data_IF_097624673086
#
_entry.id   IF_097624673086
#
_cell.length_a   1.000
_cell.length_b   1.000
_cell.length_c   1.000
_cell.angle_alpha   90.00
_cell.angle_beta   90.00
_cell.angle_gamma   90.00
#
_symmetry.space_group_name_H-M   'P 1'
#
loop_
_entity.id
_entity.type
_entity.pdbx_description
1 polymer ?
#
# COMPACT_ATOMS: atom_id res chain seq x y z
N UNK A 1 9.49 27.09 10.74
CA UNK A 1 8.74 25.86 11.26
C UNK A 1 9.79 24.72 11.80
N UNK A 2 9.41 24.65 13.13
CA UNK A 2 10.41 23.89 13.50
C UNK A 2 9.91 21.90 13.73
N UNK A 3 11.22 20.71 13.30
CA UNK A 3 10.54 19.59 13.33
C UNK A 3 11.67 18.83 13.85
N UNK A 4 10.44 18.06 14.70
CA UNK A 4 11.85 17.13 15.82
C UNK A 4 11.60 15.36 15.49
N UNK A 5 12.82 15.46 15.42
CA UNK A 5 12.90 13.63 15.66
C UNK A 5 12.89 12.94 16.97
N UNK A 6 12.16 11.89 17.48
CA UNK A 6 12.25 11.21 19.04
C UNK A 6 12.60 9.92 18.43
N UNK A 7 13.79 9.54 18.78
CA UNK A 7 13.99 8.27 18.49
C UNK A 7 13.55 7.37 19.85
N UNK A 8 12.76 6.21 19.55
CA UNK A 8 12.27 5.33 19.98
C UNK A 8 12.69 4.03 20.31
N UNK A 9 13.23 3.92 21.34
CA UNK A 9 14.45 2.44 21.64
C UNK A 9 13.39 0.99 21.03
N UNK A 10 13.92 -0.02 21.21
CA UNK A 10 13.47 -1.49 20.89
C UNK A 10 13.21 -1.79 22.05
N UNK A 11 13.08 -1.44 23.21
CA UNK A 11 12.73 -1.82 24.41
C UNK A 11 10.91 -1.58 25.14
N UNK A 12 10.48 -2.48 25.06
CA UNK A 12 9.50 -1.90 25.09
C UNK A 12 8.76 -0.94 26.26
N UNK A 13 9.51 -1.61 27.34
CA UNK A 13 9.31 -0.52 28.68
C UNK A 13 9.57 0.86 28.50
N UNK A 14 11.11 1.17 27.94
CA UNK A 14 11.23 2.40 27.53
C UNK A 14 10.48 2.66 26.67
N UNK A 15 10.33 2.42 25.88
CA UNK A 15 9.56 3.18 24.55
C UNK A 15 8.19 3.22 25.04
N UNK A 16 7.57 2.39 25.71
CA UNK A 16 5.99 3.05 26.45
C UNK A 16 6.76 4.72 26.98
N UNK A 17 7.48 4.68 28.34
CA UNK A 17 7.81 5.51 28.84
C UNK A 17 7.62 6.73 28.09
N UNK A 18 8.79 6.71 26.86
CA UNK A 18 8.61 8.10 26.34
C UNK A 18 7.10 8.26 24.75
N UNK A 19 6.58 7.19 24.77
CA UNK A 19 5.46 7.71 23.65
C UNK A 19 4.32 8.05 24.85
N UNK A 20 4.61 7.40 25.93
CA UNK A 20 3.41 8.05 26.75
C UNK A 20 3.81 9.44 26.80
N UNK A 21 4.97 10.28 27.02
CA UNK A 21 4.98 11.76 26.94
C UNK A 21 4.55 12.49 26.49
N UNK A 22 3.72 11.99 25.00
CA UNK A 22 3.38 12.53 24.49
C UNK A 22 1.87 12.28 24.18
N UNK A 23 1.09 11.55 24.74
CA UNK A 23 0.05 11.08 24.75
C UNK A 23 -0.55 12.14 25.13
N UNK A 24 -0.67 13.31 26.19
CA UNK A 24 -1.27 14.68 26.20
C UNK A 24 -1.53 15.48 24.72
N UNK A 25 -0.73 15.32 24.07
CA UNK A 25 -0.69 15.80 22.22
C UNK A 25 -1.93 15.07 21.78
N UNK A 26 -1.45 14.04 21.63
CA UNK A 26 -2.07 12.77 20.99
C UNK A 26 -3.96 12.53 21.49
N UNK A 27 -3.99 12.63 22.46
CA UNK A 27 -4.90 12.14 22.83
C UNK A 27 -5.94 14.05 23.43
N UNK A 28 -5.65 15.09 22.85
CA UNK A 28 -6.18 16.19 22.75
C UNK A 28 -6.97 16.57 21.88
N UNK A 29 -8.70 16.61 21.88
CA UNK A 29 -9.57 16.63 20.95
C UNK A 29 -9.64 17.85 20.18
N UNK A 30 -8.91 19.11 20.86
CA UNK A 30 -8.46 20.51 20.48
C UNK A 30 -7.73 20.53 19.49
N UNK A 31 -6.20 19.54 19.44
CA UNK A 31 -5.40 19.60 18.22
C UNK A 31 -5.55 18.32 17.45
N UNK A 32 -5.85 19.56 16.20
CA UNK A 32 -5.44 18.96 14.57
C UNK A 32 -3.99 17.89 14.78
N UNK A 33 -4.36 16.58 14.37
CA UNK A 33 -2.90 15.74 13.63
C UNK A 33 -3.08 15.83 12.15
N UNK A 34 -2.20 15.68 11.90
CA UNK A 34 -1.60 15.83 10.45
C UNK A 34 -1.01 14.81 10.27
N UNK A 35 -1.24 13.86 9.30
CA UNK A 35 -0.20 12.94 8.13
C UNK A 35 -0.63 12.45 7.58
N UNK A 36 -0.15 11.16 6.90
CA UNK A 36 0.65 10.74 5.61
C UNK A 36 0.24 9.47 6.14
N UNK A 37 -1.21 8.76 5.22
CA UNK A 37 -1.65 7.69 5.94
C UNK A 37 -1.78 7.35 7.04
N UNK A 38 -2.40 8.32 8.19
CA UNK A 38 -2.51 8.45 9.60
C UNK A 38 -3.22 7.70 10.52
N UNK A 39 -3.87 7.01 9.66
CA UNK A 39 -4.31 5.18 9.57
C UNK A 39 -3.43 3.99 10.40
N UNK A 40 -2.33 4.02 9.70
CA UNK A 40 -0.79 3.46 10.28
C UNK A 40 -0.64 4.33 11.62
N UNK A 41 -0.29 5.27 11.68
CA UNK A 41 -0.02 5.28 13.04
C UNK A 41 -0.80 5.68 14.14
N UNK A 42 -1.77 5.67 13.69
CA UNK A 42 -2.94 5.62 14.69
C UNK A 42 -2.90 3.94 14.92
N UNK A 43 -2.51 2.78 14.45
CA UNK A 43 -3.04 1.49 14.70
C UNK A 43 -1.68 1.18 15.39
N UNK A 44 -0.27 1.92 15.07
CA UNK A 44 1.31 1.88 15.78
C UNK A 44 1.11 2.50 17.32
N UNK A 45 -0.06 3.71 17.63
CA UNK A 45 0.01 4.31 18.66
C UNK A 45 -0.76 3.63 19.70
N UNK A 46 -1.72 2.68 18.93
CA UNK A 46 -2.78 2.07 19.21
C UNK A 46 -1.93 0.61 20.75
N UNK A 47 -1.27 0.47 20.13
CA UNK A 47 0.52 -0.49 20.50
C UNK A 47 0.70 -0.16 21.72
N UNK A 48 1.02 0.95 21.92
CA UNK A 48 1.62 1.64 23.32
C UNK A 48 -0.05 2.40 24.04
N UNK A 49 -1.29 2.16 23.85
CA UNK A 49 -2.08 2.50 24.67
C UNK A 49 -2.61 3.85 24.55
N UNK A 50 -2.43 4.42 23.23
CA UNK A 50 -2.68 5.75 23.22
C UNK A 50 -3.77 5.69 22.04
N UNK A 51 -4.61 6.65 22.12
CA UNK A 51 -5.89 6.67 21.44
C UNK A 51 -5.60 8.20 20.65
N UNK A 52 -6.05 8.22 19.63
CA UNK A 52 -5.07 9.53 18.56
C UNK A 52 -7.08 10.36 18.67
N UNK A 53 -7.21 11.27 19.45
CA UNK A 53 -8.60 11.71 19.48
C UNK A 53 -8.23 13.56 19.46
N UNK A 54 -9.84 13.70 18.66
CA UNK A 54 -10.22 15.32 17.81
C UNK A 54 -9.60 15.08 16.05
N UNK A 55 -9.45 15.67 15.66
CA UNK A 55 -9.35 16.07 14.33
C UNK A 55 -8.40 15.91 13.39
N UNK A 56 -8.49 14.65 12.70
CA UNK A 56 -7.38 14.19 11.45
C UNK A 56 -6.88 14.73 10.48
N UNK A 57 -6.55 14.94 9.65
CA UNK A 57 -6.33 15.40 8.34
C UNK A 57 -5.13 14.39 7.93
N UNK A 58 -5.49 13.78 7.12
CA UNK A 58 -4.65 12.81 5.80
C UNK A 58 -4.66 13.66 4.70
N UNK A 59 -2.77 13.58 4.39
CA UNK A 59 -2.48 14.11 3.05
C UNK A 59 -2.76 13.19 1.95
N UNK A 60 -2.77 11.59 1.94
CA UNK A 60 -2.85 10.73 1.29
C UNK A 60 -4.32 10.73 0.83
N UNK A 61 -5.52 10.78 1.48
CA UNK A 61 -6.50 10.38 1.55
C UNK A 61 -7.17 11.71 0.91
N UNK A 62 -6.55 13.48 1.38
CA UNK A 62 -7.00 14.49 0.50
C UNK A 62 -6.68 14.14 -0.75
N UNK A 63 -5.75 14.20 -1.09
CA UNK A 63 -4.85 13.59 -2.84
C UNK A 63 -5.87 12.81 -3.46
N UNK A 64 -6.57 12.05 -2.90
CA UNK A 64 -7.05 10.99 -3.71
C UNK A 64 -8.52 11.01 -3.58
N UNK A 65 -8.97 11.83 -2.62
CA UNK A 65 -10.37 12.52 -3.20
C UNK A 65 -10.37 13.66 -4.28
N UNK A 66 -9.46 14.57 -4.32
CA UNK A 66 -8.98 15.56 -5.31
C UNK A 66 -8.61 14.68 -7.05
N UNK A 67 -7.99 13.67 -6.60
CA UNK A 67 -7.56 13.15 -7.90
C UNK A 67 -7.26 11.45 -7.62
N UNK A 68 -8.06 10.74 -7.49
CA UNK A 68 -7.94 9.51 -7.62
C UNK A 68 -7.26 8.87 -8.49
N UNK A 69 -7.30 9.00 -9.97
CA UNK A 69 -6.53 7.86 -10.54
C UNK A 69 -4.64 8.25 -10.73
N UNK A 70 -4.55 9.17 -9.66
CA UNK A 70 -2.72 9.70 -9.44
C UNK A 70 -2.64 8.91 -8.28
N UNK A 71 -0.75 8.71 -8.11
CA UNK A 71 -0.17 8.84 -7.63
C UNK A 71 -0.41 9.22 -5.97
N UNK A 72 -0.43 8.12 -5.13
CA UNK A 72 -0.95 9.42 -3.81
C UNK A 72 0.54 9.19 -2.48
N UNK A 73 1.52 8.87 -2.89
CA UNK A 73 2.85 8.42 -2.36
C UNK A 73 3.48 9.86 -1.82
N UNK A 74 3.77 10.33 -0.86
CA UNK A 74 4.90 11.59 -0.34
C UNK A 74 5.95 12.30 -1.08
N UNK A 75 6.55 11.16 -1.94
CA UNK A 75 7.10 11.97 -2.53
C UNK A 75 6.50 12.41 -3.87
N UNK A 76 5.74 11.79 -4.94
CA UNK A 76 4.81 12.33 -5.56
C UNK A 76 4.21 13.18 -5.25
N UNK A 77 3.73 13.23 -4.10
CA UNK A 77 2.59 15.02 -3.46
C UNK A 77 3.69 16.24 -3.47
N UNK A 78 4.83 16.06 -3.05
CA UNK A 78 6.06 16.59 -2.87
C UNK A 78 6.76 17.18 -3.99
N UNK A 79 6.76 16.54 -4.99
CA UNK A 79 7.13 16.92 -6.12
C UNK A 79 5.88 17.99 -6.89
N UNK A 80 4.71 17.22 -7.07
CA UNK A 80 3.83 18.19 -7.89
C UNK A 80 3.32 18.87 -7.08
N UNK A 81 2.88 19.11 -5.51
CA UNK A 81 2.64 20.42 -5.23
C UNK A 81 3.55 21.53 -4.28
N UNK A 82 4.53 21.16 -4.22
CA UNK A 82 6.04 21.82 -3.38
C UNK A 82 7.18 21.87 -4.03
N UNK A 83 7.45 21.24 -5.23
CA UNK A 83 8.41 21.43 -6.44
C UNK A 83 9.51 20.54 -5.37
N UNK A 84 9.53 20.24 -4.92
CA UNK A 84 10.27 19.64 -3.86
C UNK A 84 10.75 17.82 -3.78
N UNK A 85 12.27 17.95 -4.16
CA UNK A 85 12.52 16.48 -3.74
C UNK A 85 12.95 15.85 -2.79
N UNK A 86 11.76 14.46 -2.19
CA UNK A 86 12.11 14.40 -0.82
C UNK A 86 13.21 12.86 -0.99
N UNK A 87 13.98 12.77 0.24
CA UNK A 87 14.79 12.29 0.35
C UNK A 87 14.29 10.43 0.40
N UNK A 88 14.64 9.50 -0.20
CA UNK A 88 14.07 8.23 -0.89
C UNK A 88 14.24 7.03 0.50
N UNK A 89 13.56 6.52 1.09
CA UNK A 89 13.89 5.60 2.29
C UNK A 89 14.77 4.56 1.27
N UNK A 90 14.74 3.83 0.20
CA UNK A 90 15.92 3.24 -0.26
C UNK A 90 17.06 3.82 -0.06
N UNK A 91 17.46 4.96 -0.06
CA UNK A 91 18.69 5.60 0.15
C UNK A 91 19.71 5.64 1.52
N UNK A 92 18.23 4.98 2.59
CA UNK A 92 19.01 4.94 4.22
C UNK A 92 18.94 3.57 4.58
N UNK A 93 17.71 2.73 3.72
CA UNK A 93 18.03 1.26 3.81
C UNK A 93 18.06 0.03 2.73
N UNK A 94 18.56 0.66 1.61
CA UNK A 94 18.91 0.03 0.27
C UNK A 94 17.51 -0.42 0.03
N UNK A 95 17.65 -0.63 -1.40
CA UNK A 95 16.29 -1.63 -2.76
C UNK A 95 15.81 -2.39 -2.08
N UNK A 96 14.76 -2.48 -2.55
CA UNK A 96 13.51 -3.68 -2.18
C UNK A 96 14.55 -5.17 -2.62
N UNK A 97 14.71 -6.04 -1.41
CA UNK A 97 15.31 -7.37 -1.47
C UNK A 97 16.08 -7.91 -0.33
N UNK A 98 16.46 -8.93 -0.40
CA UNK A 98 17.13 -10.14 0.97
C UNK A 98 18.29 -9.12 1.71
N UNK A 99 18.94 -8.08 0.95
CA UNK A 99 19.96 -7.03 1.63
C UNK A 99 19.31 -5.87 2.69
N UNK A 100 17.58 -5.53 2.13
CA UNK A 100 17.42 -4.33 2.80
C UNK A 100 17.41 -4.36 4.22
N UNK A 101 17.55 -3.01 4.51
CA UNK A 101 17.95 -3.21 5.71
C UNK A 101 16.95 -2.69 6.37
N UNK A 102 16.68 -2.56 7.90
CA UNK A 102 15.34 -1.87 8.74
C UNK A 102 15.80 -0.64 9.54
N UNK A 103 15.00 0.69 8.81
CA UNK A 103 14.97 1.32 9.86
C UNK A 103 15.71 1.63 11.19
N UNK A 104 15.13 0.56 12.26
CA UNK A 104 15.27 0.12 13.37
C UNK A 104 16.90 -0.13 13.79
N UNK A 105 17.60 -0.32 12.59
CA UNK A 105 18.58 -1.02 12.63
C UNK A 105 20.08 -0.16 12.32
N UNK A 106 19.14 1.24 11.84
CA UNK A 106 19.64 2.45 12.05
C UNK A 106 20.45 3.28 13.32
N UNK A 107 21.50 3.66 13.06
CA UNK A 107 21.98 5.32 13.88
C UNK A 107 20.66 6.44 14.22
N UNK A 108 20.10 6.86 14.80
CA UNK A 108 19.49 8.29 15.03
C UNK A 108 19.96 9.00 14.10
N UNK A 109 21.21 9.56 13.95
CA UNK A 109 21.83 10.74 13.01
C UNK A 109 21.87 10.42 11.97
N UNK A 110 21.88 8.58 11.49
CA UNK A 110 21.04 8.53 10.00
C UNK A 110 19.65 8.80 9.32
N UNK A 111 18.60 8.84 10.83
CA UNK A 111 17.42 8.76 10.26
C UNK A 111 16.99 10.16 10.70
N UNK A 112 17.37 11.35 11.60
CA UNK A 112 16.99 12.19 12.07
C UNK A 112 15.95 13.11 10.46
N UNK A 113 16.82 13.41 9.78
CA UNK A 113 16.54 14.43 8.53
C UNK A 113 15.72 13.63 8.11
N UNK A 114 15.73 12.60 7.40
CA UNK A 114 14.78 12.39 6.87
C UNK A 114 13.17 12.35 7.68
N UNK A 115 13.29 11.80 9.01
CA UNK A 115 11.71 11.80 9.84
C UNK A 115 11.51 13.27 9.83
N UNK A 116 11.85 14.38 9.97
CA UNK A 116 11.91 15.69 9.85
C UNK A 116 11.46 16.00 8.69
N UNK A 117 11.80 15.94 7.76
CA UNK A 117 11.87 15.93 6.48
C UNK A 117 10.07 15.75 6.24
N UNK A 118 9.67 14.25 6.37
CA UNK A 118 8.43 13.73 6.22
C UNK A 118 7.72 14.53 7.09
N UNK A 119 7.88 14.80 8.13
CA UNK A 119 6.53 15.36 9.30
C UNK A 119 6.84 16.84 8.35
N UNK A 120 7.65 17.84 8.19
CA UNK A 120 7.49 19.27 7.43
C UNK A 120 6.85 19.01 5.82
N UNK A 121 7.48 18.05 5.35
CA UNK A 121 6.65 17.71 4.09
C UNK A 121 4.68 17.68 4.37
N UNK A 122 4.99 17.05 5.07
CA UNK A 122 3.66 16.51 5.32
C UNK A 122 2.37 17.75 5.87
N UNK A 123 3.31 18.14 6.26
CA UNK A 123 2.17 19.55 6.89
C UNK A 123 2.40 20.50 5.97
N UNK A 124 3.15 20.92 5.15
CA UNK A 124 3.34 21.85 4.00
C UNK A 124 2.13 21.31 3.04
N UNK A 125 2.55 20.61 2.64
CA UNK A 125 1.33 18.98 1.77
C UNK A 125 -0.22 19.19 2.42
N UNK A 126 -0.58 19.27 3.71
CA UNK A 126 -1.72 19.40 4.45
C UNK A 126 -2.41 21.31 3.83
N UNK A 127 -1.74 22.11 3.92
CA UNK A 127 -2.13 23.61 3.88
C UNK A 127 -2.83 23.49 1.94
N UNK A 128 -1.97 22.86 1.34
CA UNK A 128 -1.44 22.70 -0.23
C UNK A 128 -3.29 21.76 -0.65
N UNK A 129 -3.40 20.70 -0.26
CA UNK A 129 -4.19 20.06 -0.79
C UNK A 129 -5.87 20.88 0.27
N UNK A 130 -5.12 20.86 1.32
CA UNK A 130 -6.85 21.72 1.63
C UNK A 130 -7.23 22.94 1.18
N UNK A 131 -6.22 23.86 0.51
CA UNK A 131 -6.88 25.03 -0.38
C UNK A 131 -7.47 24.56 -2.01
N UNK A 132 -6.82 22.80 -2.86
CA UNK A 132 -7.25 22.11 -3.37
C UNK A 132 -8.84 21.36 -3.13
N UNK A 133 -8.83 21.26 -2.19
CA UNK A 133 -10.19 20.77 -1.33
C UNK A 133 -11.43 21.15 -1.54
N UNK A 134 -11.28 22.90 -0.86
CA UNK A 134 -12.00 24.25 -1.20
C UNK A 134 -12.32 24.22 -2.49
N UNK A 135 -11.56 24.60 -3.30
CA UNK A 135 -11.18 24.90 -4.90
C UNK A 135 -12.05 24.01 -5.55
N UNK A 136 -12.07 22.54 -5.08
CA UNK A 136 -12.97 21.56 -6.10
C UNK A 136 -14.32 21.23 -5.16
N UNK A 137 -14.45 22.26 -4.32
CA UNK A 137 -15.96 22.03 -3.30
C UNK A 137 -15.84 20.47 -2.83
N UNK A 138 -14.90 19.65 -2.73
CA UNK A 138 -14.69 18.12 -1.80
C UNK A 138 -14.11 17.97 -0.25
N UNK A 139 -14.22 19.28 0.27
CA UNK A 139 -14.20 19.62 1.52
C UNK A 139 -15.42 18.51 2.10
N UNK A 140 -16.68 18.48 1.87
CA UNK A 140 -18.36 17.97 2.81
C UNK A 140 -17.04 16.48 2.55
N UNK A 141 -17.04 15.88 1.45
CA UNK A 141 -16.63 14.61 1.04
C UNK A 141 -15.39 14.13 1.90
N UNK A 142 -14.81 14.65 2.20
CA UNK A 142 -12.88 14.54 2.63
C UNK A 142 -13.48 14.68 4.29
N UNK A 143 -14.09 15.65 4.86
CA UNK A 143 -14.21 16.03 6.46
C UNK A 143 -15.49 15.42 6.68
N UNK A 144 -16.38 14.86 6.13
CA UNK A 144 -17.63 14.04 6.88
C UNK A 144 -17.45 13.06 6.29
N UNK A 145 -17.06 12.29 5.72
CA UNK A 145 -17.16 10.73 5.17
C UNK A 145 -15.85 10.15 5.51
N UNK A 146 -14.73 10.95 4.19
CA UNK A 146 -13.33 10.07 4.51
C UNK A 146 -12.69 10.37 6.01
N UNK A 147 -12.58 11.25 6.69
CA UNK A 147 -12.15 11.57 8.04
C UNK A 147 -12.38 10.72 9.15
N UNK A 148 -13.49 10.31 8.98
CA UNK A 148 -14.63 9.63 10.00
C UNK A 148 -14.34 7.96 9.97
N UNK A 149 -13.83 7.91 8.58
CA UNK A 149 -13.61 6.29 8.07
C UNK A 149 -12.44 5.61 8.60
N UNK A 150 -11.76 6.75 8.27
CA UNK A 150 -10.12 5.89 9.11
C UNK A 150 -10.25 5.39 10.30
N UNK A 151 -10.70 6.21 11.61
CA UNK A 151 -11.05 5.09 12.76
C UNK A 151 -11.90 4.29 12.78
N UNK A 152 -12.86 4.02 11.87
CA UNK A 152 -13.34 2.75 11.80
C UNK A 152 -13.06 1.21 10.83
N UNK A 153 -11.86 1.96 9.98
CA UNK A 153 -10.96 1.16 9.22
C UNK A 153 -9.86 0.19 10.29
N UNK A 154 -9.40 1.69 10.74
CA UNK A 154 -8.25 1.05 11.94
C UNK A 154 -8.90 -0.25 12.78
N UNK A 155 -10.01 0.54 12.85
CA UNK A 155 -10.84 -0.72 14.35
C UNK A 155 -11.23 -2.19 13.38
N UNK A 156 -11.32 -1.91 12.08
CA UNK A 156 -11.43 -3.29 11.38
C UNK A 156 -10.23 -4.15 11.69
N UNK A 157 -9.56 -3.42 10.84
CA UNK A 157 -8.16 -3.86 10.74
C UNK A 157 -7.66 -4.67 12.23
N UNK A 158 -7.97 -3.57 12.80
CA UNK A 158 -7.44 -4.35 14.56
C UNK A 158 -8.33 -5.49 14.92
N UNK A 159 -9.38 -5.78 14.94
CA UNK A 159 -10.02 -6.57 15.09
C UNK A 159 -9.82 -7.84 14.46
N UNK A 160 -9.43 -7.46 13.40
CA UNK A 160 -9.11 -8.98 12.01
C UNK A 160 -10.25 -9.36 11.64
N UNK A 161 -10.26 -10.43 10.81
CA UNK A 161 -11.10 -11.47 10.54
C UNK A 161 -10.86 -12.70 10.70
N UNK A 162 -11.86 -13.29 11.25
CA UNK A 162 -11.72 -14.70 11.23
C UNK A 162 -11.72 -15.94 9.89
N UNK A 163 -10.80 -16.08 10.10
CA UNK A 163 -10.46 -17.16 8.37
C UNK A 163 -10.50 -18.55 8.86
N UNK A 164 -11.73 -19.35 8.15
CA UNK A 164 -11.44 -20.93 8.07
C UNK A 164 -11.02 -21.22 7.33
N UNK A 165 -9.54 -21.14 7.94
CA UNK A 165 -8.25 -22.00 7.00
C UNK A 165 -8.60 -23.99 7.12
N UNK A 166 -9.70 -24.42 7.67
CA UNK A 166 -9.97 -25.73 7.59
C UNK A 166 -10.93 -25.62 5.98
N UNK A 167 -11.90 -25.14 6.10
CA UNK A 167 -12.57 -24.43 4.57
C UNK A 167 -11.66 -24.76 3.29
N UNK A 168 -10.72 -23.11 3.41
CA UNK A 168 -9.79 -23.03 2.46
C UNK A 168 -8.68 -23.76 1.93
N UNK A 169 -8.02 -24.89 3.15
CA UNK A 169 -7.23 -25.91 2.89
C UNK A 169 -8.07 -27.08 2.11
N UNK A 170 -9.43 -27.67 2.72
CA UNK A 170 -9.76 -28.15 1.90
C UNK A 170 -10.15 -27.63 0.32
N UNK A 171 -11.37 -26.91 0.27
CA UNK A 171 -10.78 -26.45 -1.31
C UNK A 171 -9.58 -26.42 -2.05
N UNK A 172 -8.30 -25.85 -1.37
CA UNK A 172 -7.34 -25.89 -2.20
C UNK A 172 -6.87 -27.71 -2.73
N UNK A 173 -7.47 -28.55 -2.17
CA UNK A 173 -7.48 -29.93 -2.35
C UNK A 173 -8.35 -30.18 -3.33
N UNK A 174 -9.31 -30.04 -2.96
CA UNK A 174 -10.31 -30.13 -4.81
C UNK A 174 -10.14 -29.38 -5.50
N UNK A 175 -9.69 -28.05 -5.72
CA UNK A 175 -9.04 -27.45 -6.75
C UNK A 175 -8.10 -28.03 -7.40
N UNK A 176 -6.57 -28.82 -6.61
CA UNK A 176 -5.78 -28.97 -7.04
C UNK A 176 -6.04 -30.47 -7.90
N UNK A 177 -7.45 -31.42 -7.22
CA UNK A 177 -7.64 -32.72 -7.66
C UNK A 177 -8.13 -32.23 -9.06
N UNK A 178 -9.08 -31.14 -9.21
CA UNK A 178 -9.79 -30.99 -10.75
C UNK A 178 -8.67 -30.22 -11.51
N UNK A 179 -8.13 -29.57 -11.34
CA UNK A 179 -6.59 -29.12 -12.24
C UNK A 179 -5.97 -29.68 -12.65
N UNK A 180 -5.32 -30.88 -12.02
CA UNK A 180 -4.62 -31.90 -12.26
C UNK A 180 -5.39 -32.70 -13.35
N UNK A 181 -6.95 -33.32 -13.42
CA UNK A 181 -7.37 -33.91 -13.91
C UNK A 181 -7.53 -33.15 -15.60
N UNK A 182 -8.09 -31.51 -15.57
CA UNK A 182 -7.95 -30.76 -16.80
C UNK A 182 -6.74 -30.58 -17.47
N UNK A 183 -5.46 -30.62 -16.76
CA UNK A 183 -4.16 -30.68 -17.20
C UNK A 183 -4.37 -32.12 -17.71
N UNK A 184 -4.46 -33.24 -17.28
CA UNK A 184 -4.21 -34.43 -18.31
C UNK A 184 -4.96 -34.08 -19.66
N UNK A 185 -6.38 -33.75 -19.36
CA UNK A 185 -7.23 -33.55 -20.75
C UNK A 185 -6.68 -32.86 -22.08
N UNK A 186 -5.97 -31.60 -21.32
CA UNK A 186 -5.56 -30.66 -22.26
C UNK A 186 -4.64 -31.34 -22.45
N UNK A 187 -3.54 -32.46 -22.18
CA UNK A 187 -2.12 -32.65 -22.49
C UNK A 187 -2.56 -34.01 -23.64
N UNK A 188 -4.02 -34.81 -23.44
CA UNK A 188 -4.33 -35.46 -23.99
C UNK A 188 -4.66 -35.05 -25.51
N UNK A 189 -5.56 -33.75 -25.53
CA UNK A 189 -6.09 -33.18 -26.68
C UNK A 189 -5.24 -32.53 -27.23
N UNK A 190 -4.17 -32.02 -26.98
CA UNK A 190 -2.74 -31.64 -27.39
C UNK A 190 -1.88 -32.72 -27.64
N UNK A 191 -1.46 -33.89 -27.80
CA UNK A 191 -0.85 -34.86 -27.68
C UNK A 191 0.67 -34.32 -27.29
N UNK A 192 0.25 -33.48 -26.55
CA UNK A 192 1.95 -33.15 -26.09
C UNK A 192 1.84 -32.44 -24.47
N UNK A 193 3.10 -32.86 -23.56
CA UNK A 193 3.26 -31.98 -22.44
C UNK A 193 3.91 -30.74 -22.88
N UNK A 194 3.30 -29.02 -21.88
CA UNK A 194 3.51 -28.16 -22.05
C UNK A 194 3.37 -27.57 -20.88
N UNK A 195 3.65 -26.47 -20.86
CA UNK A 195 3.86 -25.03 -19.74
C UNK A 195 2.16 -24.33 -19.84
N UNK A 196 1.00 -25.02 -19.28
CA UNK A 196 -0.30 -24.23 -19.55
C UNK A 196 -0.16 -22.88 -19.04
N UNK A 197 0.56 -22.51 -17.75
CA UNK A 197 1.16 -21.46 -17.66
C UNK A 197 1.69 -20.45 -18.24
N UNK A 198 2.50 -20.91 -19.94
CA UNK A 198 2.93 -19.87 -20.70
C UNK A 198 2.26 -19.54 -21.98
N UNK A 199 1.76 -18.57 -21.76
CA UNK A 199 0.70 -17.90 -23.05
C UNK A 199 2.11 -18.13 -24.52
N UNK A 200 3.24 -18.38 -24.79
CA UNK A 200 3.78 -18.54 -25.42
C UNK A 200 3.43 -19.91 -26.04
N UNK A 201 3.64 -20.87 -25.21
CA UNK A 201 3.41 -22.15 -25.36
C UNK A 201 2.50 -23.11 -25.77
N UNK A 202 0.85 -22.17 -25.11
CA UNK A 202 -0.03 -22.26 -25.55
C UNK A 202 -0.48 -21.87 -27.11
N UNK A 203 0.36 -20.39 -27.27
CA UNK A 203 -0.07 -20.12 -28.60
C UNK A 203 0.68 -21.31 -29.56
N UNK A 204 1.94 -21.67 -29.13
CA UNK A 204 2.67 -22.64 -30.13
C UNK A 204 1.67 -23.89 -30.27
N UNK A 205 1.17 -24.34 -28.89
CA UNK A 205 0.17 -25.81 -29.53
C UNK A 205 -1.08 -25.39 -29.97
N UNK A 206 -2.03 -24.09 -29.84
CA UNK A 206 -2.92 -24.24 -30.57
C UNK A 206 -2.49 -23.88 -32.05
N UNK A 207 -1.67 -22.72 -32.61
CA UNK A 207 -1.50 -22.22 -33.98
C UNK A 207 -0.83 -22.90 -34.44
N UNK A 208 0.41 -23.47 -34.12
CA UNK A 208 1.59 -24.22 -34.85
C UNK A 208 1.20 -25.58 -35.11
N UNK A 209 0.87 -26.05 -34.01
CA UNK A 209 0.62 -27.77 -33.63
C UNK A 209 -0.94 -28.48 -34.14
N UNK A 210 -1.67 -27.35 -33.14
CA UNK A 210 -2.96 -27.92 -33.81
C UNK A 210 -3.82 -27.03 -34.74
N UNK A 211 -3.57 -25.75 -34.80
CA UNK A 211 -3.79 -25.13 -35.97
C UNK A 211 -5.51 -25.09 -36.12
N UNK A 212 -5.99 -24.59 -34.83
CA UNK A 212 -7.22 -23.93 -34.49
C UNK A 212 -8.00 -23.53 -35.02
N UNK A 213 -6.98 -22.27 -35.46
CA UNK A 213 -7.64 -21.24 -36.53
C UNK A 213 -6.67 -21.25 -37.56
N UNK A 214 -7.49 -20.56 -38.55
CA UNK A 214 -6.40 -20.72 -40.33
C UNK A 214 -5.65 -19.18 -40.23
N UNK A 215 -5.89 -18.15 -39.24
CA UNK A 215 -4.94 -16.75 -39.23
C UNK A 215 -5.15 -17.00 -37.64
N UNK A 216 -4.13 -16.79 -37.11
CA UNK A 216 -4.06 -16.48 -35.63
C UNK A 216 -3.44 -15.30 -35.47
N UNK A 217 -4.32 -14.24 -34.86
CA UNK A 217 -3.38 -12.99 -34.04
C UNK A 217 -2.08 -12.87 -33.69
N UNK A 218 -1.49 -11.83 -33.78
CA UNK A 218 -0.36 -11.89 -32.99
C UNK A 218 -0.17 -10.33 -32.34
N UNK A 219 0.79 -10.21 -31.55
CA UNK A 219 1.34 -9.52 -30.72
C UNK A 219 2.26 -8.15 -31.92
N UNK A 220 2.51 -7.03 -31.40
CA UNK A 220 3.45 -6.12 -31.71
C UNK A 220 5.08 -7.18 -31.72
N UNK A 221 5.40 -7.72 -30.77
CA UNK A 221 6.52 -8.87 -30.59
C UNK A 221 6.43 -9.83 -31.23
N UNK A 222 5.31 -10.18 -32.35
CA UNK A 222 5.32 -11.78 -32.62
C UNK A 222 4.67 -12.90 -31.94
N UNK A 223 4.73 -12.87 -30.95
CA UNK A 223 3.73 -13.90 -29.69
C UNK A 223 2.30 -13.86 -30.38
N UNK A 224 1.47 -15.06 -30.35
CA UNK A 224 0.85 -14.76 -30.36
C UNK A 224 -0.48 -14.82 -29.21
N UNK A 225 -1.46 -13.98 -29.38
CA UNK A 225 -2.24 -13.53 -28.70
C UNK A 225 -3.24 -14.66 -28.04
N UNK A 226 -3.59 -15.03 -27.29
CA UNK A 226 -4.00 -16.03 -25.82
C UNK A 226 -5.11 -15.80 -25.26
N UNK A 227 -5.84 -14.31 -25.37
CA UNK A 227 -6.84 -13.95 -24.74
C UNK A 227 -8.00 -14.87 -24.57
N UNK A 228 -9.03 -14.52 -24.05
CA UNK A 228 -10.40 -15.53 -23.94
C UNK A 228 -11.00 -14.54 -25.23
N UNK A 229 -10.78 -13.39 -25.66
CA UNK A 229 -11.33 -12.91 -27.03
C UNK A 229 -10.73 -13.61 -28.30
N UNK A 230 -9.87 -14.68 -28.61
CA UNK A 230 -9.51 -15.20 -29.88
C UNK A 230 -9.87 -16.60 -29.73
#
# INVERSE_FOLDING_TARGET
NEAFYVPIPSETEKAINIVNEFKVVYENSKTLKVGQNIKYDLLVLQNYGIALKGKIFDTMVAHYVIQPELHHNMDYLAEIYLNYQTVHIEELIGEKGKNQKNMRDLEPEAVYEYACEDADVTLQLKYKLEEELKKNNDEQVFYEIEMPLIPVLAKLERNGVLVDTKALKQLSVELTAEMGKIEKEIYELAETVFNIGSPKQVGEVLFDKLKVVEKAKKTKTGQYVTSEEV
#
